data_IF_601265090959
#
_entry.id   IF_601265090959
#
_cell.length_a   1.000
_cell.length_b   1.000
_cell.length_c   1.000
_cell.angle_alpha   90.00
_cell.angle_beta   90.00
_cell.angle_gamma   90.00
#
_symmetry.space_group_name_H-M   'P 1'
#
loop_
_entity.id
_entity.type
_entity.pdbx_description
1 polymer ?
#
# COMPACT_ATOMS: atom_id res chain seq x y z
N UNK A 1 -1.62 -6.30 -4.61
CA UNK A 1 -0.01 -6.75 -4.92
C UNK A 1 0.74 -6.71 -4.23
N UNK A 2 1.98 -6.93 -4.94
CA UNK A 2 3.04 -7.41 -3.99
C UNK A 2 4.44 -6.30 -4.02
N UNK A 3 3.33 -5.08 -4.38
CA UNK A 3 4.73 -3.80 -4.95
C UNK A 3 3.77 -2.59 -4.18
N UNK A 4 4.42 -1.63 -4.11
CA UNK A 4 4.12 -0.57 -3.45
C UNK A 4 3.47 0.41 -4.61
N UNK A 5 3.91 0.86 -5.78
CA UNK A 5 3.05 1.47 -6.90
C UNK A 5 1.87 0.80 -7.51
N UNK A 6 1.51 -0.14 -7.68
CA UNK A 6 0.34 -1.39 -7.71
C UNK A 6 -0.47 -1.43 -7.05
N UNK A 7 -0.47 -1.56 -5.96
CA UNK A 7 -0.52 -1.72 -4.25
C UNK A 7 -2.20 -0.16 -4.19
N UNK A 8 -0.97 0.54 -4.08
CA UNK A 8 -1.20 2.39 -4.24
C UNK A 8 -2.53 2.15 -5.16
N UNK A 9 -2.10 2.01 -6.54
CA UNK A 9 -3.41 2.46 -7.04
C UNK A 9 -4.26 1.43 -7.28
N UNK A 10 -4.51 0.01 -6.99
CA UNK A 10 -5.48 -0.69 -7.28
C UNK A 10 -6.46 -0.50 -5.42
N UNK A 11 -6.13 0.31 -4.84
CA UNK A 11 -6.37 1.18 -3.31
C UNK A 11 -7.08 2.22 -3.79
N UNK A 12 -6.61 3.10 -4.32
CA UNK A 12 -7.05 3.98 -5.02
C UNK A 12 -8.38 4.26 -5.85
N UNK A 13 -8.02 4.32 -6.56
CA UNK A 13 -8.79 3.48 -8.10
C UNK A 13 -10.13 2.18 -8.22
N UNK A 14 -9.75 1.12 -7.48
CA UNK A 14 -10.85 0.25 -7.25
C UNK A 14 -10.59 -0.56 -8.96
N UNK A 15 -9.48 -0.18 -9.70
CA UNK A 15 -8.85 -0.87 -10.59
C UNK A 15 -8.00 -2.00 -10.27
N UNK A 16 -7.79 -3.21 -10.71
CA UNK A 16 -6.66 -3.94 -10.73
C UNK A 16 -5.85 -3.70 -11.78
N UNK A 17 -4.45 -3.44 -11.10
CA UNK A 17 -3.10 -2.79 -11.73
C UNK A 17 -2.82 -3.96 -12.89
N UNK A 18 -3.31 -5.00 -13.07
CA UNK A 18 -2.82 -5.92 -14.73
C UNK A 18 -3.64 -5.28 -15.57
N UNK A 19 -4.90 -4.44 -15.64
CA UNK A 19 -5.53 -4.12 -16.54
C UNK A 19 -5.06 -2.85 -16.83
N UNK A 20 -4.27 -2.22 -16.67
CA UNK A 20 -3.51 -0.50 -16.85
C UNK A 20 -1.81 -0.79 -17.19
N UNK A 21 -1.33 -2.32 -16.90
CA UNK A 21 0.04 -2.05 -17.24
C UNK A 21 0.63 -1.64 -15.51
N UNK A 22 0.19 -1.13 -14.72
CA UNK A 22 0.82 -1.04 -13.81
C UNK A 22 1.26 -1.86 -12.87
N UNK A 23 2.47 -2.46 -13.66
CA UNK A 23 3.32 -3.86 -12.63
C UNK A 23 4.37 -3.83 -11.96
N UNK A 24 5.28 -2.19 -12.05
CA UNK A 24 5.96 -2.21 -11.29
C UNK A 24 6.02 -0.89 -10.88
N UNK A 25 6.98 -0.80 -9.30
CA UNK A 25 7.26 0.17 -8.71
C UNK A 25 7.43 1.23 -9.31
N UNK A 26 7.06 2.42 -9.74
CA UNK A 26 7.69 3.75 -9.92
C UNK A 26 9.46 4.21 -9.71
N UNK A 27 9.79 4.60 -10.71
CA UNK A 27 10.85 4.98 -10.24
C UNK A 27 10.46 6.73 -9.61
N UNK A 28 11.13 7.68 -8.73
CA UNK A 28 10.93 8.24 -7.61
C UNK A 28 10.22 9.13 -8.53
N UNK A 29 10.97 9.54 -9.88
CA UNK A 29 10.20 10.75 -10.36
C UNK A 29 9.16 10.29 -11.67
N UNK A 30 8.67 9.25 -11.61
CA UNK A 30 7.64 8.85 -12.38
C UNK A 30 6.34 9.61 -12.95
N UNK A 31 6.38 9.73 -13.76
CA UNK A 31 4.94 10.64 -14.19
C UNK A 31 3.65 9.78 -13.62
N UNK A 32 2.54 10.68 -13.94
CA UNK A 32 1.13 10.46 -13.25
C UNK A 32 1.03 9.32 -13.83
N UNK A 33 0.47 8.22 -12.83
CA UNK A 33 -0.20 6.80 -13.36
C UNK A 33 -1.82 6.75 -13.37
N UNK A 34 -2.05 8.06 -12.62
CA UNK A 34 -3.88 8.21 -12.28
C UNK A 34 -3.95 8.97 -13.57
N UNK A 35 -5.28 8.73 -14.39
CA UNK A 35 -5.56 9.38 -15.09
C UNK A 35 -6.45 10.82 -14.90
N UNK A 36 -6.65 12.04 -15.43
CA UNK A 36 -7.45 13.05 -14.83
C UNK A 36 -8.50 12.53 -14.80
N UNK A 37 -9.06 12.13 -15.87
CA UNK A 37 -10.71 11.96 -15.52
C UNK A 37 -11.05 10.51 -14.38
N UNK A 38 -10.26 9.73 -14.22
CA UNK A 38 -10.26 8.47 -13.18
C UNK A 38 -10.52 9.05 -11.87
N UNK A 39 -11.50 8.85 -11.42
CA UNK A 39 -12.06 8.72 -10.22
C UNK A 39 -11.44 7.95 -8.78
N UNK A 40 -11.11 8.66 -7.71
CA UNK A 40 -10.34 7.68 -6.40
C UNK A 40 -11.06 7.43 -5.26
N UNK A 41 -10.52 6.59 -4.31
CA UNK A 41 -11.56 6.48 -3.09
C UNK A 41 -11.79 8.25 -2.44
N UNK A 42 -10.81 8.93 -2.64
CA UNK A 42 -10.67 10.41 -2.21
C UNK A 42 -11.55 10.92 -2.62
N UNK A 43 -12.02 10.80 -3.82
CA UNK A 43 -12.97 11.40 -5.03
C UNK A 43 -14.74 10.66 -4.06
N UNK A 44 -14.62 9.81 -4.05
CA UNK A 44 -16.01 9.04 -3.33
C UNK A 44 -16.29 9.88 -1.81
N UNK A 45 -15.13 9.37 -1.15
CA UNK A 45 -15.55 10.61 0.39
C UNK A 45 -15.86 11.71 -0.10
N UNK A 46 -15.05 12.38 -0.88
CA UNK A 46 -15.47 13.57 -0.99
C UNK A 46 -16.61 14.59 -1.59
N UNK A 47 -17.62 13.14 -2.55
CA UNK A 47 -18.57 13.51 -3.16
C UNK A 47 -19.81 13.32 -1.82
N UNK A 48 -19.02 12.43 -0.56
CA UNK A 48 -20.06 12.60 0.20
C UNK A 48 -20.18 13.65 1.63
N UNK A 49 -19.43 14.76 1.29
CA UNK A 49 -19.39 15.92 2.24
C UNK A 49 -17.84 15.50 3.39
N UNK A 50 -17.45 14.48 2.85
CA UNK A 50 -15.97 14.31 3.66
C UNK A 50 -14.77 14.99 3.52
N UNK A 51 -14.59 15.89 4.34
CA UNK A 51 -12.44 16.63 4.18
C UNK A 51 -11.45 15.10 4.31
N UNK A 52 -11.18 15.44 3.32
CA UNK A 52 -9.84 14.19 2.42
C UNK A 52 -8.67 14.74 2.18
N UNK A 53 -7.74 13.87 3.69
CA UNK A 53 -6.15 13.88 3.52
C UNK A 53 -5.64 13.21 3.45
N UNK A 54 -4.36 13.34 2.84
CA UNK A 54 -3.04 12.20 2.23
C UNK A 54 -2.06 13.07 3.11
N UNK A 55 -1.20 12.25 4.39
CA UNK A 55 -0.48 12.39 4.48
C UNK A 55 0.65 11.28 4.51
N UNK A 56 1.80 11.45 3.79
CA UNK A 56 2.83 10.58 3.95
C UNK A 56 3.47 10.53 2.09
N UNK A 57 3.44 9.13 2.19
CA UNK A 57 3.57 8.50 0.84
C UNK A 57 2.90 9.16 0.06
N UNK A 58 2.92 9.66 -1.60
CA UNK A 58 2.00 9.20 -2.75
C UNK A 58 2.26 8.21 -3.69
N UNK A 59 4.24 8.38 -4.18
CA UNK A 59 3.74 7.02 -5.21
C UNK A 59 3.40 6.66 -6.36
N UNK A 60 2.44 7.41 -6.54
CA UNK A 60 1.82 7.34 -7.71
C UNK A 60 2.21 8.05 -9.28
N UNK A 61 3.46 9.08 -8.66
CA UNK A 61 3.78 10.10 -9.87
C UNK A 61 3.14 11.46 -9.84
N UNK A 62 3.58 12.11 -10.64
CA UNK A 62 3.36 13.22 -10.96
C UNK A 62 3.43 13.50 -12.44
N UNK A 63 3.29 14.66 -13.30
CA UNK A 63 3.24 15.39 -14.22
C UNK A 63 4.58 16.53 -14.10
N UNK A 64 6.18 16.01 -13.77
CA UNK A 64 7.11 16.97 -13.30
C UNK A 64 7.17 18.14 -14.55
N UNK A 65 6.90 19.30 -14.40
CA UNK A 65 7.39 20.30 -15.37
C UNK A 65 8.84 20.09 -15.68
N UNK A 66 9.42 19.79 -16.86
CA UNK A 66 10.89 19.68 -16.99
C UNK A 66 11.75 18.10 -16.61
N UNK A 67 10.79 17.00 -16.80
CA UNK A 67 11.61 15.65 -16.59
C UNK A 67 12.95 15.67 -16.62
N UNK A 68 13.74 16.14 -17.69
CA UNK A 68 14.94 16.14 -18.18
C UNK A 68 16.26 16.56 -17.46
N UNK A 69 15.57 18.26 -16.30
CA UNK A 69 17.23 18.77 -16.25
C UNK A 69 16.85 19.23 -15.06
N UNK A 70 15.89 18.44 -14.27
CA UNK A 70 16.11 18.85 -12.67
C UNK A 70 15.42 18.21 -11.92
N UNK A 71 15.86 18.18 -10.92
CA UNK A 71 15.69 16.60 -9.55
C UNK A 71 14.33 17.74 -8.71
N UNK A 72 14.37 18.93 -8.72
CA UNK A 72 13.88 19.81 -8.21
C UNK A 72 12.92 20.44 -8.88
N UNK A 73 11.97 21.30 -8.66
CA UNK A 73 11.30 22.56 -9.55
C UNK A 73 10.66 23.43 -8.14
N UNK A 74 10.22 24.93 -8.30
CA UNK A 74 9.15 25.40 -7.94
C UNK A 74 7.94 25.68 -8.48
N UNK A 75 7.96 25.18 -9.77
CA UNK A 75 6.40 25.23 -10.43
C UNK A 75 5.61 23.89 -9.53
N UNK A 76 4.23 23.98 -9.70
CA UNK A 76 3.30 23.00 -8.83
C UNK A 76 4.02 21.90 -10.04
N UNK A 77 3.15 20.25 -8.96
CA UNK A 77 3.19 19.19 -9.15
C UNK A 77 2.35 18.54 -9.78
N UNK A 78 1.33 18.69 -11.06
CA UNK A 78 0.19 18.26 -11.17
C UNK A 78 0.38 16.65 -11.44
N UNK A 79 -1.17 16.14 -11.23
CA UNK A 79 -1.36 15.02 -11.34
C UNK A 79 -0.88 14.18 -9.94
N UNK A 80 -0.89 15.45 -8.64
CA UNK A 80 -0.58 14.67 -7.45
C UNK A 80 -1.81 14.18 -6.91
N UNK A 81 -2.03 14.36 -5.33
CA UNK A 81 -3.03 13.74 -4.79
C UNK A 81 -4.47 14.71 -4.55
N UNK A 82 -3.88 16.18 -4.78
CA UNK A 82 -4.99 17.35 -5.23
C UNK A 82 -5.86 17.01 -5.99
N UNK A 83 -5.02 16.71 -7.36
CA UNK A 83 -5.97 16.54 -8.21
C UNK A 83 -6.62 15.45 -8.39
N UNK A 84 -6.50 14.40 -7.28
CA UNK A 84 -7.18 13.40 -7.07
C UNK A 84 -8.13 13.06 -5.97
N UNK A 85 -9.02 14.04 -5.79
CA UNK A 85 -9.69 14.21 -4.78
C UNK A 85 -9.23 14.17 -3.27
N UNK A 86 -8.32 14.53 -3.03
CA UNK A 86 -7.33 14.73 -1.93
C UNK A 86 -7.92 16.67 -1.39
N UNK A 87 -8.39 17.09 -0.51
CA UNK A 87 -8.46 18.91 -0.09
C UNK A 87 -6.80 19.18 0.43
N UNK A 88 -6.36 18.03 0.85
CA UNK A 88 -5.05 18.50 1.25
C UNK A 88 -3.85 17.52 1.39
N UNK A 89 -2.53 17.40 1.08
CA UNK A 89 -1.80 16.42 0.44
C UNK A 89 -0.40 17.32 1.24
N UNK A 90 0.10 16.46 2.00
CA UNK A 90 1.57 16.52 2.72
C UNK A 90 2.55 15.87 3.22
N UNK A 91 3.88 15.62 2.36
CA UNK A 91 4.57 13.93 2.03
C UNK A 91 5.63 14.44 1.49
N UNK A 92 5.87 12.89 0.74
CA UNK A 92 7.09 12.30 -0.18
C UNK A 92 6.05 12.37 -1.43
N UNK A 93 7.27 12.08 -2.39
CA UNK A 93 6.70 12.16 -3.84
C UNK A 93 7.01 10.32 -3.57
N UNK A 94 7.50 9.53 -3.30
CA UNK A 94 8.28 7.90 -2.67
C UNK A 94 8.32 7.69 -1.48
N UNK A 95 9.74 6.92 -1.08
CA UNK A 95 10.39 6.65 0.17
C UNK A 95 10.96 8.01 0.75
N UNK A 96 11.16 7.99 2.08
CA UNK A 96 11.80 8.91 2.63
C UNK A 96 13.09 8.81 2.03
N UNK A 97 13.85 8.29 1.47
CA UNK A 97 15.12 7.75 0.67
C UNK A 97 15.27 8.30 -0.88
N UNK A 98 14.25 8.74 -1.44
CA UNK A 98 13.95 8.77 -2.72
C UNK A 98 14.32 10.63 -2.94
N UNK A 99 14.94 10.44 -3.97
CA UNK A 99 15.36 11.64 -4.22
C UNK A 99 14.56 12.66 -5.18
N UNK A 100 14.13 13.96 -5.24
CA UNK A 100 14.48 14.76 -4.20
C UNK A 100 13.82 14.83 -2.87
N UNK A 101 14.99 14.72 -1.76
CA UNK A 101 14.69 14.45 -0.31
C UNK A 101 13.89 15.75 0.16
N UNK A 102 12.81 16.01 0.15
CA UNK A 102 11.76 17.29 0.19
C UNK A 102 10.49 16.42 0.73
N UNK A 103 9.99 17.40 1.71
CA UNK A 103 8.35 17.15 1.70
C UNK A 103 7.69 18.12 0.64
N UNK A 104 6.34 17.53 0.45
CA UNK A 104 5.07 18.36 -0.85
C UNK A 104 4.33 18.64 -0.33
N UNK A 105 3.72 19.64 -0.06
CA UNK A 105 2.57 20.60 0.24
C UNK A 105 1.81 20.66 -0.78
N UNK A 106 0.60 20.08 -0.89
CA UNK A 106 -0.89 19.97 -2.23
C UNK A 106 0.17 19.60 -3.17
N UNK A 107 0.92 21.11 -3.66
CA UNK A 107 0.99 20.84 -5.47
C UNK A 107 2.85 21.53 -5.21
N UNK A 108 3.30 21.55 -4.00
CA UNK A 108 4.62 22.10 -4.21
C UNK A 108 5.34 21.62 -3.18
N UNK A 109 6.78 21.79 -3.55
CA UNK A 109 8.22 21.20 -2.85
C UNK A 109 7.94 22.09 -1.81
N UNK A 110 8.66 22.21 -0.76
CA UNK A 110 8.05 22.59 0.51
C UNK A 110 9.84 23.90 0.18
N UNK A 111 10.76 23.18 0.04
CA UNK A 111 12.09 24.00 -0.11
C UNK A 111 13.76 23.09 -1.12
N UNK A 112 13.83 24.04 -1.84
CA UNK A 112 14.94 23.16 -2.55
C UNK A 112 15.47 22.31 -1.97
N UNK A 113 16.04 20.88 -2.28
CA UNK A 113 17.31 20.70 -1.43
C UNK A 113 18.36 21.30 -2.18
N UNK A 114 19.14 21.50 -0.70
CA UNK A 114 20.63 22.53 -0.97
C UNK A 114 21.41 21.94 0.43
N UNK A 115 21.04 21.40 1.05
CA UNK A 115 21.95 20.62 2.04
C UNK A 115 22.38 19.10 2.15
N UNK A 116 23.76 19.12 2.33
CA UNK A 116 24.00 17.41 1.82
C UNK A 116 23.18 16.41 3.05
N UNK A 117 23.06 15.21 3.31
CA UNK A 117 22.70 14.61 3.41
C UNK A 117 23.32 13.55 3.24
N UNK A 118 23.80 12.49 3.99
CA UNK A 118 24.38 10.91 4.65
C UNK A 118 23.43 9.98 5.01
N UNK A 119 22.87 8.94 4.43
CA UNK A 119 22.41 7.68 4.96
C UNK A 119 22.94 6.43 4.91
N UNK A 120 22.31 5.74 5.28
CA UNK A 120 22.59 4.09 4.91
C UNK A 120 21.93 3.65 4.39
N UNK A 121 22.35 2.92 3.25
CA UNK A 121 21.36 2.23 2.20
C UNK A 121 21.83 0.42 2.36
N UNK A 122 20.94 -0.44 2.76
CA UNK A 122 21.37 -1.77 2.74
C UNK A 122 21.06 -2.96 1.64
N UNK A 123 21.51 -3.37 1.06
CA UNK A 123 21.70 -4.25 0.29
C UNK A 123 21.40 -5.70 0.35
N UNK A 124 20.97 -6.93 -0.53
CA UNK A 124 20.23 -8.10 -0.51
C UNK A 124 21.76 -9.11 0.35
N UNK A 125 22.58 -8.48 -0.06
CA UNK A 125 23.94 -9.21 0.21
C UNK A 125 24.14 -9.00 1.88
N UNK A 126 23.69 -7.98 2.27
CA UNK A 126 23.46 -7.91 3.91
C UNK A 126 24.73 -6.82 4.04
N UNK A 127 25.27 -6.28 2.75
CA UNK A 127 26.10 -4.83 3.47
C UNK A 127 25.29 -3.60 3.59
N UNK A 128 26.05 -2.53 3.18
CA UNK A 128 25.22 -1.39 3.58
C UNK A 128 26.49 -0.44 2.45
N UNK A 129 25.54 0.59 2.39
CA UNK A 129 26.86 1.49 1.82
C UNK A 129 26.26 3.10 2.24
N UNK A 130 26.86 4.05 2.13
CA UNK A 130 26.54 5.36 1.94
C UNK A 130 26.33 6.26 0.98
N UNK A 131 24.59 6.47 1.08
CA UNK A 131 24.35 7.41 -0.64
C UNK A 131 24.50 9.24 0.29
N UNK A 132 25.09 9.91 -0.13
CA UNK A 132 25.12 11.34 -0.26
C UNK A 132 24.35 11.81 -1.40
N UNK A 133 23.68 12.82 -0.69
CA UNK A 133 22.71 13.55 -1.43
C UNK A 133 22.39 14.60 -0.88
N UNK A 134 21.70 15.61 -1.53
CA UNK A 134 20.85 16.79 -1.06
C UNK A 134 19.63 16.46 -0.60
N UNK A 135 19.06 17.42 0.50
CA UNK A 135 17.91 17.20 1.22
C UNK A 135 17.71 19.02 0.86
N UNK A 136 15.94 19.38 1.40
CA UNK A 136 15.73 20.68 1.62
C UNK A 136 16.22 21.01 3.10
N UNK A 137 16.13 22.01 3.33
CA UNK A 137 16.46 22.46 4.81
C UNK A 137 15.57 21.72 5.63
N UNK A 138 15.52 21.39 7.10
CA UNK A 138 14.80 20.77 7.97
C UNK A 138 14.66 19.59 7.44
N UNK A 139 14.69 18.68 6.30
CA UNK A 139 14.37 17.36 6.26
C UNK A 139 15.64 16.48 6.96
N UNK A 140 15.03 15.77 7.10
CA UNK A 140 16.08 14.19 7.68
C UNK A 140 15.04 12.98 7.77
N UNK A 141 15.98 11.85 7.14
CA UNK A 141 15.41 10.45 7.50
C UNK A 141 14.57 10.00 8.48
N UNK A 142 15.64 10.52 10.03
CA UNK A 142 15.14 10.32 10.92
C UNK A 142 13.60 11.00 11.14
N UNK A 143 13.78 11.73 11.05
CA UNK A 143 12.85 13.10 11.18
C UNK A 143 11.29 13.15 10.23
N UNK A 144 11.98 12.41 9.14
CA UNK A 144 10.54 12.05 8.29
C UNK A 144 9.09 11.42 9.00
N UNK A 145 9.34 10.53 9.40
CA UNK A 145 7.81 9.73 10.09
C UNK A 145 7.61 10.45 11.47
N UNK A 146 8.52 11.26 12.21
CA UNK A 146 7.91 11.90 13.33
C UNK A 146 7.16 13.51 12.48
N UNK A 147 7.95 13.96 11.96
CA UNK A 147 7.29 15.19 11.14
C UNK A 147 5.57 14.77 10.17
N UNK A 148 5.56 13.70 9.63
CA UNK A 148 3.98 13.23 9.19
C UNK A 148 3.19 13.05 10.35
N UNK A 149 3.62 11.93 11.19
CA UNK A 149 3.12 11.92 12.81
C UNK A 149 2.48 12.99 13.09
N UNK A 150 3.18 14.36 13.23
CA UNK A 150 2.78 15.19 13.59
C UNK A 150 1.85 15.93 12.87
N UNK A 151 1.84 15.90 11.40
CA UNK A 151 0.97 16.88 10.85
C UNK A 151 0.05 15.76 11.31
N UNK A 152 -0.45 14.41 10.63
CA UNK A 152 -1.77 13.90 10.67
C UNK A 152 -2.40 14.05 12.56
N UNK A 153 -1.74 14.01 13.29
CA UNK A 153 -2.39 14.40 14.60
C UNK A 153 -3.13 15.87 14.80
N UNK A 154 -2.46 16.58 14.42
CA UNK A 154 -3.08 18.23 13.89
C UNK A 154 -4.29 18.37 13.25
N UNK A 155 -3.98 17.60 11.91
CA UNK A 155 -5.18 17.44 11.21
C UNK A 155 -6.66 16.74 12.33
N UNK A 156 -6.10 15.52 12.82
CA UNK A 156 -7.48 15.34 14.00
C UNK A 156 -7.58 16.07 15.03
N UNK A 157 -7.15 16.96 15.35
CA UNK A 157 -7.38 17.77 16.51
C UNK A 157 -7.90 19.07 15.85
N UNK A 158 -7.67 19.48 14.79
CA UNK A 158 -8.26 20.74 14.23
C UNK A 158 -10.28 20.16 13.50
N UNK A 159 -9.87 18.79 13.14
CA UNK A 159 -11.39 18.39 12.90
C UNK A 159 -11.82 18.45 14.25
N UNK A 160 -11.82 17.68 15.08
CA UNK A 160 -11.86 17.82 16.36
C UNK A 160 -12.99 18.99 16.80
N UNK A 161 -11.79 20.13 16.69
CA UNK A 161 -12.33 21.34 17.28
C UNK A 161 -13.27 22.35 16.28
N UNK A 162 -13.63 21.78 15.09
CA UNK A 162 -14.35 22.31 13.75
C UNK A 162 -15.94 22.03 14.38
N UNK A 163 -16.53 23.23 14.26
CA UNK A 163 -18.05 23.44 14.89
C UNK A 163 -19.34 22.53 13.66
N UNK A 164 -18.80 22.61 12.11
CA UNK A 164 -19.13 21.84 11.37
C UNK A 164 -19.38 20.78 11.10
N UNK A 165 -19.18 19.77 11.82
CA UNK A 165 -19.62 18.25 12.35
C UNK A 165 -19.10 17.75 10.93
N UNK A 166 -18.40 17.88 9.99
CA UNK A 166 -18.11 17.52 8.82
C UNK A 166 -17.17 16.14 8.71
N UNK A 167 -17.40 15.11 8.71
CA UNK A 167 -16.26 13.88 8.53
C UNK A 167 -15.10 14.43 7.84
N UNK A 168 -14.14 13.24 8.00
CA UNK A 168 -12.90 13.33 7.51
C UNK A 168 -12.53 11.74 7.08
N UNK A 169 -12.29 11.72 5.73
CA UNK A 169 -10.67 10.80 5.38
C UNK A 169 -9.46 11.11 5.51
N UNK A 170 -8.82 10.29 6.24
CA UNK A 170 -7.24 10.62 6.55
C UNK A 170 -6.05 9.04 5.75
N UNK A 171 -5.79 9.26 4.98
CA UNK A 171 -5.07 8.41 4.48
C UNK A 171 -3.57 8.68 4.53
N UNK A 172 -3.12 7.82 5.93
CA UNK A 172 -1.96 8.04 6.48
C UNK A 172 -0.92 7.15 6.01
N UNK A 173 -0.81 7.21 4.46
CA UNK A 173 0.67 6.63 4.09
C UNK A 173 1.79 6.20 4.20
N UNK A 174 2.21 6.07 5.94
CA UNK A 174 3.49 5.91 5.97
C UNK A 174 4.44 5.62 5.44
N UNK A 175 5.67 6.02 5.50
CA UNK A 175 7.04 5.97 4.82
C UNK A 175 7.84 4.89 5.32
N UNK A 176 7.45 4.59 6.53
CA UNK A 176 8.10 3.25 7.29
C UNK A 176 7.33 2.14 7.29
N UNK A 177 7.74 0.64 7.67
CA UNK A 177 9.37 0.33 7.89
C UNK A 177 10.13 0.38 6.29
N UNK A 178 9.64 0.90 5.20
CA UNK A 178 10.92 0.92 4.15
C UNK A 178 12.03 1.67 4.64
N UNK A 179 13.13 0.63 3.44
CA UNK A 179 14.33 1.87 3.91
C UNK A 179 14.26 2.91 3.08
N UNK A 180 15.14 4.19 3.72
CA UNK A 180 16.70 4.03 4.55
C UNK A 180 15.74 3.54 5.88
N UNK A 181 16.64 2.89 6.59
CA UNK A 181 16.21 2.24 7.82
C UNK A 181 16.76 2.92 8.70
N UNK A 182 16.47 4.50 9.24
CA UNK A 182 16.96 5.54 10.38
C UNK A 182 15.86 5.84 11.10
N UNK A 183 15.70 4.59 12.43
CA UNK A 183 14.50 4.64 13.20
C UNK A 183 15.32 5.97 14.03
N UNK A 184 13.91 6.40 14.93
CA UNK A 184 14.32 7.57 15.75
C UNK A 184 15.08 6.97 17.25
N UNK A 185 15.71 8.05 17.50
CA UNK A 185 17.15 7.37 18.96
C UNK A 185 16.27 6.31 19.82
N UNK A 186 14.96 6.44 20.09
CA UNK A 186 14.14 5.68 21.03
C UNK A 186 14.06 4.71 20.62
N UNK A 187 14.29 3.88 19.61
CA UNK A 187 13.96 2.53 19.32
C UNK A 187 15.19 1.60 18.96
N UNK A 188 16.58 2.66 18.37
CA UNK A 188 17.52 2.20 17.70
C UNK A 188 18.16 1.07 19.08
N UNK A 189 18.30 -0.39 18.57
CA UNK A 189 18.64 -1.80 18.98
C UNK A 189 17.38 -2.07 20.13
N UNK A 190 16.19 -1.87 20.09
CA UNK A 190 15.24 -2.31 21.16
C UNK A 190 14.84 -3.38 21.13
N UNK A 191 14.66 -3.75 18.82
CA UNK A 191 13.70 -4.83 18.05
C UNK A 191 15.03 -6.24 18.42
N UNK A 192 16.09 -6.45 18.52
CA UNK A 192 17.19 -7.82 18.50
C UNK A 192 16.99 -8.04 17.05
N UNK A 193 16.14 -7.46 16.40
CA UNK A 193 16.33 -7.65 14.94
C UNK A 193 17.05 -7.00 13.96
N UNK A 194 17.89 -5.48 14.40
CA UNK A 194 18.54 -4.65 13.64
C UNK A 194 17.36 -3.27 13.07
N UNK A 195 17.97 -2.38 12.40
CA UNK A 195 17.40 -1.02 11.87
C UNK A 195 15.78 -1.48 11.34
N UNK A 196 15.52 -2.87 10.49
CA UNK A 196 14.16 -2.65 10.41
C UNK A 196 13.41 -2.91 11.26
N UNK A 197 13.78 -4.04 12.33
CA UNK A 197 13.04 -4.38 13.63
C UNK A 197 12.84 -3.25 14.29
N UNK A 198 13.70 -2.33 14.49
CA UNK A 198 13.55 -1.35 15.10
C UNK A 198 12.50 -0.47 14.54
N UNK A 199 12.29 -0.20 13.19
CA UNK A 199 11.49 0.52 12.33
C UNK A 199 10.12 -0.12 12.39
N UNK A 200 9.85 -1.21 12.43
CA UNK A 200 8.53 -2.20 12.94
C UNK A 200 8.29 -1.53 14.58
N UNK A 201 8.73 -0.98 15.46
CA UNK A 201 8.63 -0.87 16.56
C UNK A 201 7.94 0.34 16.37
N UNK A 202 8.71 1.44 15.81
CA UNK A 202 8.46 3.08 15.54
C UNK A 202 7.27 2.86 15.30
N UNK A 203 6.79 1.82 13.58
CA UNK A 203 5.45 2.00 13.05
C UNK A 203 3.82 1.82 14.08
N UNK A 204 4.20 0.26 14.72
CA UNK A 204 3.51 0.49 16.15
C UNK A 204 3.34 1.60 16.81
N UNK A 205 4.08 1.91 17.48
CA UNK A 205 4.39 3.44 17.94
C UNK A 205 3.64 4.24 17.39
N UNK A 206 3.48 4.42 16.24
CA UNK A 206 3.20 5.91 15.29
C UNK A 206 1.72 5.32 15.51
N UNK A 207 1.05 3.88 15.33
CA UNK A 207 -0.31 3.62 15.41
C UNK A 207 -0.67 3.73 15.91
N UNK A 208 0.02 3.76 17.50
CA UNK A 208 -0.19 3.88 18.60
C UNK A 208 -1.06 5.41 19.27
N UNK A 209 -0.30 6.08 18.76
CA UNK A 209 -0.32 7.56 18.82
C UNK A 209 -1.51 8.15 18.11
N UNK A 210 -1.90 8.04 16.69
CA UNK A 210 -3.06 7.97 16.19
C UNK A 210 -4.39 7.79 16.70
N UNK A 211 -4.13 6.22 17.21
CA UNK A 211 -5.37 5.97 17.91
C UNK A 211 -5.63 6.73 19.33
N UNK A 212 -4.59 7.02 20.06
CA UNK A 212 -4.62 7.44 21.12
C UNK A 212 -5.00 9.35 20.45
N UNK A 213 -4.54 9.80 19.59
CA UNK A 213 -5.47 10.82 19.45
C UNK A 213 -7.00 11.19 19.21
N UNK A 214 -7.21 9.88 18.36
CA UNK A 214 -8.80 9.45 18.34
C UNK A 214 -9.60 9.66 19.50
N UNK A 215 -8.75 8.76 20.65
CA UNK A 215 -9.39 8.47 22.14
C UNK A 215 -9.67 9.98 22.44
N UNK A 216 -8.22 10.58 22.98
CA UNK A 216 -8.32 12.05 23.38
C UNK A 216 -8.95 13.05 22.68
N UNK A 217 -9.14 13.13 21.52
CA UNK A 217 -10.21 14.48 21.04
C UNK A 217 -11.85 13.60 20.76
N UNK A 218 -12.27 12.10 21.25
CA UNK A 218 -13.48 11.64 21.46
C UNK A 218 -14.00 11.29 20.10
N UNK A 219 -13.18 10.87 18.76
CA UNK A 219 -13.57 10.86 17.72
C UNK A 219 -13.31 9.56 17.74
N UNK A 220 -13.08 8.52 18.15
CA UNK A 220 -12.76 7.23 18.43
C UNK A 220 -13.68 6.41 18.34
N UNK A 221 -15.24 6.49 18.72
CA UNK A 221 -16.35 6.33 18.77
C UNK A 221 -17.28 6.33 17.35
N UNK A 222 -16.82 7.31 16.65
CA UNK A 222 -17.43 7.25 15.31
C UNK A 222 -16.34 7.28 14.17
N UNK A 223 -15.03 6.41 14.10
CA UNK A 223 -13.92 6.58 13.53
C UNK A 223 -13.17 5.33 13.13
N UNK A 224 -13.78 4.93 11.83
CA UNK A 224 -13.28 3.75 11.17
C UNK A 224 -11.66 3.51 11.25
N UNK A 225 -10.84 2.97 12.21
CA UNK A 225 -9.52 3.07 12.14
C UNK A 225 -8.67 1.60 11.32
N UNK A 226 -8.30 1.99 10.03
CA UNK A 226 -7.76 0.50 9.43
C UNK A 226 -6.41 0.71 9.41
N UNK A 227 -5.60 -0.58 9.66
CA UNK A 227 -4.03 -0.63 10.00
C UNK A 227 -3.77 -1.87 8.55
N UNK A 228 -2.93 -1.25 7.42
CA UNK A 228 -2.52 -2.25 6.55
C UNK A 228 -1.03 -2.17 6.10
N UNK A 229 -0.57 -3.09 5.16
CA UNK A 229 0.80 -2.61 4.67
C UNK A 229 0.45 -2.37 2.88
N UNK A 230 1.43 -2.41 2.11
CA UNK A 230 0.68 -2.16 1.00
C UNK A 230 1.66 -3.16 0.40
N UNK A 231 2.66 -4.01 0.88
CA UNK A 231 3.12 -5.25 0.45
C UNK A 231 3.54 -6.01 1.39
N UNK A 232 4.35 -7.10 1.41
CA UNK A 232 4.91 -8.08 2.12
C UNK A 232 6.62 -7.46 1.96
N UNK A 233 7.16 -8.22 3.16
CA UNK A 233 8.47 -7.72 3.91
C UNK A 233 9.68 -7.71 2.68
N UNK A 234 10.45 -6.70 2.34
CA UNK A 234 10.94 -6.52 1.45
C UNK A 234 12.45 -7.88 1.53
N UNK A 235 12.87 -7.79 0.15
CA UNK A 235 13.90 -8.91 0.37
C UNK A 235 15.03 -8.70 1.26
N UNK A 236 15.75 -7.69 1.71
CA UNK A 236 16.56 -7.15 1.92
C UNK A 236 16.43 -7.46 3.17
N UNK A 237 15.33 -6.95 4.03
CA UNK A 237 14.66 -6.84 5.48
C UNK A 237 14.38 -8.18 5.60
N UNK A 238 13.75 -9.37 5.13
CA UNK A 238 13.84 -10.81 5.30
C UNK A 238 14.98 -11.24 5.71
N UNK A 239 16.14 -10.99 4.59
CA UNK A 239 17.54 -12.08 4.78
C UNK A 239 18.05 -11.41 6.15
N UNK A 240 17.95 -10.01 6.71
CA UNK A 240 18.55 -9.38 7.50
C UNK A 240 18.40 -9.87 8.80
N UNK A 241 16.48 -10.09 9.05
CA UNK A 241 16.10 -10.79 10.14
C UNK A 241 16.05 -12.21 10.31
N UNK A 242 16.00 -12.75 8.91
CA UNK A 242 15.94 -14.79 9.09
C UNK A 242 17.51 -15.25 9.48
N UNK A 243 18.77 -14.28 9.31
CA UNK A 243 20.15 -14.15 10.11
C UNK A 243 19.90 -14.38 11.56
N UNK A 244 18.91 -13.48 12.34
CA UNK A 244 18.91 -13.48 13.18
C UNK A 244 17.39 -14.70 14.01
N UNK A 245 17.29 -15.42 13.30
CA UNK A 245 16.42 -16.25 13.43
C UNK A 245 14.59 -16.06 13.35
N UNK A 246 14.33 -14.82 12.75
CA UNK A 246 13.30 -14.36 12.30
C UNK A 246 12.76 -14.54 11.26
N UNK A 247 11.61 -15.27 11.14
CA UNK A 247 11.17 -15.18 9.76
C UNK A 247 10.01 -14.37 9.44
N UNK A 248 9.79 -13.58 9.08
CA UNK A 248 9.31 -12.24 8.54
C UNK A 248 8.24 -12.55 7.82
N UNK A 249 7.91 -13.75 6.87
CA UNK A 249 6.75 -13.92 6.25
C UNK A 249 5.87 -15.44 6.61
N UNK A 250 6.92 -15.93 8.05
CA UNK A 250 5.63 -16.94 8.76
C UNK A 250 6.10 -18.06 7.48
N UNK A 251 5.09 -18.44 7.64
CA UNK A 251 4.79 -19.79 6.73
C UNK A 251 4.65 -19.27 4.93
N UNK A 252 4.76 -18.31 4.80
CA UNK A 252 4.13 -18.15 3.61
C UNK A 252 5.10 -17.63 2.49
N UNK A 253 5.51 -18.47 1.34
CA UNK A 253 6.35 -18.35 0.64
C UNK A 253 6.84 -17.20 -0.10
N UNK A 254 8.02 -16.88 -0.52
CA UNK A 254 8.39 -15.45 -1.06
C UNK A 254 7.75 -14.07 -0.07
N UNK A 255 8.10 -13.07 -0.50
CA UNK A 255 8.35 -11.75 -0.18
C UNK A 255 8.04 -10.77 -1.09
N UNK A 256 8.42 -9.17 -0.81
CA UNK A 256 7.68 -8.12 -1.70
C UNK A 256 8.46 -8.38 -2.83
N UNK A 257 7.85 -8.24 -3.63
CA UNK A 257 7.72 -8.60 -5.43
C UNK A 257 7.32 -10.11 -5.83
N UNK A 258 7.80 -10.94 -4.94
CA UNK A 258 7.54 -12.58 -5.35
C UNK A 258 5.98 -12.54 -5.67
N UNK A 259 5.62 -13.44 -6.63
CA UNK A 259 4.26 -14.03 -7.08
C UNK A 259 3.27 -14.72 -6.05
N UNK A 260 4.25 -15.13 -5.10
CA UNK A 260 3.61 -16.11 -3.88
C UNK A 260 3.26 -15.65 -2.56
N UNK A 261 2.21 -15.85 -2.10
CA UNK A 261 1.80 -15.36 -0.67
C UNK A 261 2.28 -14.41 0.25
N UNK A 262 3.31 -14.51 0.77
CA UNK A 262 4.52 -13.79 1.53
C UNK A 262 4.89 -12.34 0.83
N UNK A 263 4.30 -12.24 -0.69
CA UNK A 263 4.38 -10.94 -1.18
C UNK A 263 3.08 -10.06 -1.27
N UNK A 264 1.94 -11.00 -1.20
CA UNK A 264 0.64 -10.08 -0.95
C UNK A 264 -0.33 -10.11 0.53
N UNK A 265 0.05 -11.19 1.05
CA UNK A 265 -0.49 -11.03 2.24
C UNK A 265 0.49 -10.32 3.55
N UNK A 266 -1.04 -9.57 3.66
CA UNK A 266 -0.17 -8.44 4.71
C UNK A 266 -1.14 -8.45 6.30
N UNK A 267 -1.02 -7.87 6.95
CA UNK A 267 -1.25 -7.50 7.84
C UNK A 267 -3.19 -6.37 7.68
N UNK A 268 -4.07 -6.66 7.97
CA UNK A 268 -5.13 -5.91 7.72
C UNK A 268 -6.38 -6.26 9.12
N UNK A 269 -6.41 -4.89 9.98
CA UNK A 269 -6.67 -5.11 11.66
C UNK A 269 -7.57 -3.98 11.09
N UNK A 270 -9.03 -3.91 11.57
CA UNK A 270 -10.00 -3.00 11.44
C UNK A 270 -10.79 -2.56 13.00
N UNK A 271 -10.73 -1.59 13.33
CA UNK A 271 -11.17 -1.14 14.54
C UNK A 271 -12.38 0.08 14.33
N UNK A 272 -13.16 -0.69 14.94
CA UNK A 272 -14.77 0.90 14.37
C UNK A 272 -15.75 0.53 16.33
N UNK A 273 -15.54 0.88 17.20
CA UNK A 273 -15.75 0.95 18.43
C UNK A 273 -17.41 1.17 18.19
N UNK A 274 -17.95 0.57 18.82
CA UNK A 274 -19.75 0.28 18.78
C UNK A 274 -19.99 -0.18 17.32
N UNK A 275 -19.99 -0.56 16.32
CA UNK A 275 -19.78 -0.93 15.14
C UNK A 275 -19.79 -2.01 14.58
N UNK A 276 -17.95 -2.25 15.33
CA UNK A 276 -17.80 -3.78 14.71
C UNK A 276 -17.72 -4.77 16.09
N UNK A 277 -17.31 -6.04 16.40
CA UNK A 277 -16.98 -6.51 17.72
C UNK A 277 -15.73 -6.79 17.56
N UNK A 278 -15.21 -6.53 18.58
CA UNK A 278 -13.49 -6.86 19.42
C UNK A 278 -12.89 -8.06 19.22
N UNK A 279 -11.60 -7.96 19.12
CA UNK A 279 -11.11 -9.71 19.31
C UNK A 279 -12.37 -10.21 17.95
N UNK A 280 -12.54 -10.41 17.20
CA UNK A 280 -13.34 -11.50 16.06
C UNK A 280 -12.09 -11.34 15.11
N UNK A 281 -12.32 -12.60 14.29
CA UNK A 281 -11.55 -12.97 13.04
C UNK A 281 -12.11 -13.43 12.00
N UNK A 282 -11.35 -12.88 10.80
CA UNK A 282 -12.58 -13.04 8.86
C UNK A 282 -11.73 -14.04 8.49
N UNK A 283 -11.94 -14.79 7.94
CA UNK A 283 -11.22 -16.01 7.38
C UNK A 283 -11.25 -15.39 5.88
N UNK A 284 -11.81 -14.79 5.16
CA UNK A 284 -12.60 -13.76 3.97
C UNK A 284 -11.85 -13.20 3.08
N UNK A 285 -11.05 -13.88 1.74
CA UNK A 285 -10.13 -13.35 1.23
C UNK A 285 -10.75 -11.79 0.52
N UNK A 286 -9.63 -10.29 1.08
CA UNK A 286 -10.53 -9.47 0.04
C UNK A 286 -9.50 -8.76 -0.41
N UNK A 287 -8.92 -7.90 -1.27
CA UNK A 287 -8.11 -7.30 -2.11
C UNK A 287 -8.05 -5.82 -1.66
N UNK A 288 -7.16 -4.80 -2.19
CA UNK A 288 -6.97 -3.04 -1.95
C UNK A 288 -7.98 -2.51 -2.97
N UNK A 289 -8.18 -3.03 -3.88
CA UNK A 289 -9.37 -2.86 -4.87
C UNK A 289 -10.45 -2.75 -4.38
N UNK A 290 -11.29 -3.94 -3.70
CA UNK A 290 -12.26 -3.97 -2.79
C UNK A 290 -12.76 -2.92 -2.11
N UNK A 291 -12.16 -2.32 -1.12
CA UNK A 291 -12.36 -1.05 -0.66
C UNK A 291 -12.92 0.38 -0.95
N UNK A 292 -12.99 0.32 -2.33
CA UNK A 292 -13.78 1.46 -3.28
C UNK A 292 -15.41 0.99 -3.03
N UNK A 293 -15.38 -0.34 -3.52
CA UNK A 293 -17.13 -0.32 -3.64
C UNK A 293 -17.57 -0.76 -1.75
N UNK A 294 -16.53 -1.63 -1.17
CA UNK A 294 -16.74 -1.36 0.68
C UNK A 294 -16.96 -0.14 0.91
N UNK A 295 -16.82 1.07 0.71
CA UNK A 295 -16.52 2.42 1.18
C UNK A 295 -18.36 2.86 0.51
N UNK A 296 -18.02 2.68 -1.01
CA UNK A 296 -19.25 3.25 -1.73
C UNK A 296 -20.45 2.54 -1.27
N UNK A 297 -20.29 0.99 -0.70
CA UNK A 297 -21.43 0.40 -0.36
C UNK A 297 -22.35 1.01 1.29
N UNK A 298 -21.36 1.22 2.58
CA UNK A 298 -20.92 2.05 3.48
C UNK A 298 -21.71 3.58 3.83
N UNK A 299 -21.05 4.27 2.62
CA UNK A 299 -21.90 5.73 2.34
C UNK A 299 -22.81 5.75 1.72
N UNK A 300 -23.27 4.66 0.68
CA UNK A 300 -24.88 4.59 -0.02
C UNK A 300 -24.77 5.28 -1.00
N UNK A 301 -23.31 5.62 -2.10
CA UNK A 301 -23.11 5.83 -2.79
C UNK A 301 -23.36 4.65 -4.29
N UNK A 302 -24.04 5.75 -5.54
CA UNK A 302 -24.61 4.66 -6.42
C UNK A 302 -23.29 4.11 -7.41
N UNK A 303 -22.50 3.23 -6.62
CA UNK A 303 -21.35 2.86 -7.11
C UNK A 303 -21.05 2.32 -8.62
N UNK A 304 -22.25 1.76 -9.22
CA UNK A 304 -21.85 1.34 -10.72
C UNK A 304 -22.36 2.55 -11.61
N UNK A 305 -23.07 4.19 -11.30
CA UNK A 305 -23.10 5.09 -11.90
C UNK A 305 -22.47 6.14 -11.68
N UNK A 306 -21.72 5.74 -10.58
CA UNK A 306 -21.16 7.25 -9.96
C UNK A 306 -19.40 6.73 -10.03
N UNK A 307 -19.18 5.62 -10.08
CA UNK A 307 -17.74 5.09 -10.13
C UNK A 307 -17.78 3.86 -11.31
N UNK A 308 -18.11 3.89 -12.44
CA UNK A 308 -18.37 3.10 -13.43
C UNK A 308 -16.94 2.11 -13.60
N UNK A 309 -15.40 2.96 -13.40
CA UNK A 309 -14.26 2.96 -13.85
C UNK A 309 -12.90 1.79 -12.66
N UNK A 310 -13.98 1.55 -11.54
CA UNK A 310 -14.14 0.95 -10.34
C UNK A 310 -14.25 -0.96 -10.21
N UNK A 311 -13.91 -1.31 -11.47
CA UNK A 311 -14.69 -2.68 -12.29
C UNK A 311 -13.92 -3.51 -11.36
N UNK A 312 -12.98 -3.82 -10.56
CA UNK A 312 -12.23 -4.67 -10.13
C UNK A 312 -12.67 -4.68 -8.45
N UNK A 313 -13.47 -3.96 -8.33
CA UNK A 313 -13.99 -3.72 -6.83
C UNK A 313 -14.77 -4.42 -6.78
N UNK A 314 -14.87 -5.10 -4.92
CA UNK A 314 -15.99 -6.03 -4.46
C UNK A 314 -16.27 -5.96 -3.14
N UNK A 315 -17.41 -5.46 -2.65
CA UNK A 315 -17.79 -5.06 -1.14
C UNK A 315 -17.25 -6.32 -0.78
N UNK A 316 -16.48 -6.05 0.84
CA UNK A 316 -16.61 -7.39 2.20
C UNK A 316 -17.10 -6.35 3.06
N UNK A 317 -17.56 -5.27 2.88
CA UNK A 317 -18.42 -4.93 4.35
C UNK A 317 -19.22 -5.85 4.96
N UNK A 318 -19.95 -6.71 4.40
CA UNK A 318 -20.65 -7.98 5.22
C UNK A 318 -19.72 -8.62 5.68
N UNK A 319 -18.16 -9.18 5.25
CA UNK A 319 -17.33 -9.62 6.44
C UNK A 319 -16.77 -8.78 7.41
N UNK A 320 -16.85 -7.70 7.25
CA UNK A 320 -17.04 -6.78 8.49
C UNK A 320 -17.74 -6.78 9.58
N UNK A 321 -19.13 -6.60 9.38
CA UNK A 321 -19.82 -7.15 10.45
C UNK A 321 -20.70 -8.39 10.64
N UNK A 322 -20.35 -9.15 9.82
CA UNK A 322 -20.50 -10.78 9.93
C UNK A 322 -19.08 -11.98 9.93
N UNK A 323 -17.97 -11.75 10.71
CA UNK A 323 -16.72 -12.24 10.43
C UNK A 323 -16.90 -13.56 10.60
N UNK A 324 -17.84 -14.24 11.10
CA UNK A 324 -18.08 -15.90 11.09
C UNK A 324 -18.69 -15.96 9.50
N UNK A 325 -19.17 -15.14 8.78
CA UNK A 325 -19.70 -15.41 7.51
C UNK A 325 -18.54 -14.91 6.52
N UNK A 326 -18.10 -16.05 5.33
CA UNK A 326 -17.06 -15.99 4.68
C UNK A 326 -17.61 -15.01 3.11
N UNK A 327 -16.97 -14.09 3.17
CA UNK A 327 -17.24 -13.54 1.87
C UNK A 327 -16.53 -13.90 0.84
N UNK A 328 -17.32 -14.44 -0.46
CA UNK A 328 -16.55 -15.19 -1.49
C UNK A 328 -16.18 -14.19 -2.61
N UNK A 329 -14.89 -13.60 -2.68
CA UNK A 329 -14.57 -12.79 -3.70
C UNK A 329 -14.86 -13.21 -5.02
N UNK A 330 -15.30 -13.07 -6.52
CA UNK A 330 -14.55 -13.12 -7.75
C UNK A 330 -13.03 -13.47 -7.95
N UNK A 331 -12.87 -14.35 -9.10
CA UNK A 331 -11.26 -14.65 -9.35
C UNK A 331 -10.49 -13.46 -9.03
N UNK A 332 -9.17 -13.01 -8.81
CA UNK A 332 -8.40 -11.98 -8.73
C UNK A 332 -7.01 -12.24 -9.35
N UNK A 333 -7.01 -11.33 -10.50
CA UNK A 333 -5.24 -11.92 -11.11
C UNK A 333 -4.42 -11.25 -10.28
N UNK A 334 -3.03 -11.49 -10.15
CA UNK A 334 -1.85 -11.03 -9.70
C UNK A 334 -0.78 -10.82 -10.43
N UNK A 335 -0.23 -9.37 -10.78
CA UNK A 335 0.91 -8.96 -11.82
C UNK A 335 0.72 -9.97 -12.90
N UNK A 336 -0.35 -10.42 -13.47
CA UNK A 336 -0.79 -11.13 -14.85
C UNK A 336 -0.09 -12.47 -14.91
N UNK A 337 0.48 -12.99 -14.46
CA UNK A 337 0.65 -14.16 -14.10
C UNK A 337 0.12 -15.04 -12.82
N UNK A 338 -0.74 -14.97 -12.01
CA UNK A 338 -0.97 -15.55 -10.67
C UNK A 338 -2.80 -15.41 -10.67
N UNK A 339 -3.62 -16.13 -10.35
CA UNK A 339 -4.89 -16.01 -10.05
C UNK A 339 -5.42 -16.60 -8.90
N UNK A 340 -5.71 -15.72 -8.09
CA UNK A 340 -6.14 -16.07 -6.78
C UNK A 340 -7.72 -17.00 -6.80
N UNK A 341 -8.72 -17.70 -6.52
CA UNK A 341 -9.81 -18.00 -6.73
C UNK A 341 -9.79 -18.95 -5.41
N UNK A 342 -10.53 -18.17 -4.76
CA UNK A 342 -11.27 -18.64 -2.95
C UNK A 342 -10.13 -19.34 -2.80
N UNK A 343 -9.49 -20.20 -2.10
CA UNK A 343 -8.77 -20.74 -1.14
C UNK A 343 -7.22 -21.13 -2.21
N UNK A 344 -7.74 -21.29 -3.28
CA UNK A 344 -6.20 -21.90 -4.63
C UNK A 344 -5.96 -20.77 -5.30
N UNK A 345 -4.76 -21.25 -5.63
CA UNK A 345 -3.47 -20.61 -6.08
C UNK A 345 -2.92 -20.58 -7.88
N UNK A 346 -3.22 -20.44 -8.63
CA UNK A 346 -2.90 -20.93 -9.74
C UNK A 346 -1.73 -19.49 -10.56
N UNK A 347 -0.63 -20.24 -10.99
CA UNK A 347 0.51 -19.49 -11.80
C UNK A 347 0.57 -19.92 -13.02
N UNK A 348 0.67 -18.61 -13.64
CA UNK A 348 0.81 -19.10 -15.30
C UNK A 348 2.32 -19.38 -15.31
N UNK A 349 3.39 -20.14 -16.43
CA UNK A 349 4.36 -20.10 -16.26
C UNK A 349 5.06 -18.73 -17.10
N UNK A 350 6.85 -18.51 -17.12
CA UNK A 350 6.88 -17.58 -18.54
C UNK A 350 7.43 -16.16 -17.93
N UNK A 351 6.51 -15.44 -17.14
CA UNK A 351 7.50 -14.18 -16.40
C UNK A 351 8.36 -14.56 -15.32
N UNK A 352 9.35 -13.57 -15.85
CA UNK A 352 10.00 -13.06 -14.24
C UNK A 352 9.75 -12.13 -13.21
N UNK A 353 9.55 -12.35 -11.82
CA UNK A 353 9.54 -11.12 -11.41
C UNK A 353 10.88 -10.33 -10.88
N UNK A 354 10.67 -9.85 -10.14
CA UNK A 354 12.09 -8.40 -10.56
C UNK A 354 13.26 -9.14 -9.63
N UNK A 355 12.71 -10.17 -8.44
CA UNK A 355 13.96 -11.15 -7.60
C UNK A 355 13.80 -11.73 -8.26
N UNK A 356 13.07 -13.28 -8.56
CA UNK A 356 13.29 -14.07 -9.01
C UNK A 356 14.22 -14.66 -10.22
N UNK A 357 15.16 -15.70 -9.79
CA UNK A 357 16.26 -16.09 -10.47
C UNK A 357 16.01 -16.76 -11.88
N UNK A 358 14.95 -17.99 -11.84
CA UNK A 358 14.41 -18.04 -12.96
C UNK A 358 13.38 -18.43 -13.38
N UNK A 359 13.28 -18.42 -14.65
CA UNK A 359 11.80 -18.38 -15.57
C UNK A 359 11.06 -19.62 -15.47
N UNK A 360 9.80 -19.75 -14.36
CA UNK A 360 9.22 -20.37 -14.64
C UNK A 360 8.76 -21.04 -15.71
N UNK A 361 8.77 -22.33 -15.98
CA UNK A 361 8.44 -23.38 -17.34
C UNK A 361 7.35 -24.42 -17.27
N UNK A 362 6.77 -24.35 -16.03
CA UNK A 362 5.68 -25.17 -16.20
C UNK A 362 4.36 -24.88 -14.73
N UNK A 363 2.74 -24.80 -14.95
CA UNK A 363 2.08 -24.44 -14.32
C UNK A 363 2.28 -24.67 -12.60
N UNK A 364 2.44 -23.75 -11.82
CA UNK A 364 1.98 -23.99 -10.43
C UNK A 364 0.68 -24.17 -10.02
N UNK A 365 0.01 -24.62 -9.32
CA UNK A 365 -1.42 -24.91 -8.78
C UNK A 365 -1.21 -25.23 -6.77
N UNK A 366 -1.67 -24.48 -5.85
CA UNK A 366 -1.57 -24.65 -4.87
C UNK A 366 -3.03 -24.36 -3.70
N UNK A 367 -3.29 -25.06 -3.09
CA UNK A 367 -3.98 -25.27 -2.18
C UNK A 367 -4.00 -24.44 -0.71
N UNK A 368 -4.15 -23.22 -0.76
CA UNK A 368 -3.63 -22.53 0.50
C UNK A 368 -4.24 -22.58 1.85
N UNK A 369 -5.58 -23.33 1.59
CA UNK A 369 -6.23 -23.75 2.90
C UNK A 369 -5.61 -24.93 3.72
N UNK A 370 -4.34 -25.85 2.61
CA UNK A 370 -3.81 -26.76 3.55
C UNK A 370 -2.49 -26.45 3.38
N UNK A 371 -2.29 -25.96 2.29
CA UNK A 371 -0.95 -25.66 1.84
C UNK A 371 -0.67 -24.31 1.58
N UNK A 372 -0.91 -23.09 3.08
CA UNK A 372 -0.22 -21.65 2.90
C UNK A 372 1.21 -21.24 2.12
N UNK A 373 1.81 -22.17 2.73
CA UNK A 373 3.37 -21.70 2.05
C UNK A 373 3.73 -22.62 0.93
N UNK A 374 2.66 -22.96 -0.43
CA UNK A 374 2.80 -22.99 -1.86
C UNK A 374 3.84 -23.90 -1.74
N UNK A 375 4.00 -25.39 -0.96
CA UNK A 375 5.22 -26.08 -1.29
C UNK A 375 4.86 -27.26 -2.02
N UNK A 376 3.46 -27.89 -2.31
CA UNK A 376 3.01 -28.76 -2.80
C UNK A 376 2.46 -28.55 -4.22
N UNK A 377 2.86 -28.45 -5.41
CA UNK A 377 2.53 -28.06 -6.50
C UNK A 377 1.29 -28.98 -6.96
N UNK A 378 -0.05 -28.88 -7.14
CA UNK A 378 -1.17 -29.44 -7.68
C UNK A 378 -1.20 -29.54 -9.09
N UNK A 379 -0.65 -28.71 -9.94
CA UNK A 379 -1.09 -28.39 -11.37
C UNK A 379 -0.97 -30.11 -12.17
N UNK A 380 -0.09 -30.77 -11.99
CA UNK A 380 0.30 -32.40 -12.44
C UNK A 380 -1.25 -33.22 -12.19
N UNK A 381 -1.65 -33.14 -10.65
CA UNK A 381 -2.09 -33.71 -10.26
C UNK A 381 -3.74 -33.30 -10.11
N UNK A 382 -3.94 -31.94 -10.33
CA UNK A 382 -5.06 -31.42 -10.83
C UNK A 382 -5.69 -30.70 -12.55
N UNK A 383 -5.13 -31.63 -13.10
CA UNK A 383 -5.22 -31.14 -14.47
C UNK A 383 -6.62 -29.91 -15.20
N UNK A 384 -7.36 -30.94 -14.76
CA UNK A 384 -8.99 -29.98 -15.23
C UNK A 384 -9.17 -28.80 -14.48
N UNK A 385 -9.00 -28.66 -13.50
CA UNK A 385 -9.14 -27.28 -12.56
C UNK A 385 -7.89 -26.25 -12.59
N UNK A 386 -6.49 -26.81 -13.14
CA UNK A 386 -5.56 -25.90 -13.77
C UNK A 386 -5.61 -25.37 -15.24
N UNK A 387 -6.61 -26.09 -15.99
CA UNK A 387 -7.12 -25.72 -17.25
C UNK A 387 -8.45 -24.71 -16.85
N UNK A 388 -9.34 -24.78 -16.07
CA UNK A 388 -10.41 -23.71 -15.77
C UNK A 388 -9.90 -22.68 -15.61
N UNK A 389 -8.31 -22.65 -14.45
CA UNK A 389 -8.13 -21.66 -13.97
C UNK A 389 -7.12 -20.76 -15.45
N UNK A 390 -6.89 -20.97 -15.79
CA UNK A 390 -6.28 -20.73 -17.31
C UNK A 390 -7.26 -20.07 -17.76
N UNK A 391 -8.25 -20.66 -18.06
CA UNK A 391 -9.49 -20.34 -18.83
C UNK A 391 -9.98 -18.79 -18.41
N UNK A 392 -10.16 -18.54 -17.27
CA UNK A 392 -10.56 -17.63 -16.41
C UNK A 392 -9.16 -16.55 -16.30
N UNK A 393 -8.12 -16.39 -16.17
CA UNK A 393 -7.03 -16.13 -16.69
C UNK A 393 -6.87 -15.25 -18.09
N UNK A 394 -6.79 -16.27 -18.93
CA UNK A 394 -7.04 -15.93 -20.55
C UNK A 394 -8.32 -14.90 -20.69
N UNK A 395 -9.43 -14.84 -20.47
CA UNK A 395 -10.87 -13.90 -19.96
C UNK A 395 -10.03 -12.86 -19.56
N UNK A 396 -9.62 -12.93 -18.46
CA UNK A 396 -8.87 -11.31 -17.57
C UNK A 396 -8.34 -11.13 -18.59
N UNK A 397 -7.27 -11.41 -19.29
CA UNK A 397 -6.12 -11.06 -20.59
C UNK A 397 -6.58 -10.31 -21.50
N UNK A 398 -8.12 -11.11 -22.17
CA UNK A 398 -8.36 -10.25 -23.17
C UNK A 398 -8.86 -8.73 -23.09
N UNK A 399 -9.01 -8.41 -22.02
CA UNK A 399 -10.34 -6.84 -21.27
C UNK A 399 -8.62 -6.13 -20.62
N UNK A 400 -7.54 -6.35 -20.70
CA UNK A 400 -6.41 -5.55 -20.66
C UNK A 400 -6.25 -4.39 -21.77
N UNK A 401 -6.30 -3.46 -21.39
CA UNK A 401 -6.21 -2.11 -21.83
C UNK A 401 -4.82 -2.07 -21.61
N UNK A 402 -3.63 -1.95 -21.93
CA UNK A 402 -1.89 -2.13 -21.72
C UNK A 402 -2.37 0.03 -21.38
N UNK A 403 -1.68 0.86 -21.36
CA UNK A 403 -1.48 1.92 -21.37
C UNK A 403 0.22 2.47 -21.81
#
# INVERSE_FOLDING_TARGET
SATCTPSRYGLLTGINPARTGVLNTLLARGKAIIDQDEKTLADLFRSKGYSTHLVGKWHLGFDYPNQKKNKWTSEPLPGGPVDHGFDTFFGLHSSSGSDPLCFIENDRYTAKPSNPLVYPKFDIKGGSRSINTDAATGFSIEQSSPILLKRALSLIKDHAQRKEGRPFFLYYASPIPHQPWVPMSKFKGKSGLGPYGDFVMQMDWVVGQINDSLKKTGLDKNTMLIFTSDNGVSPVAHKMMHKQGHESSEKFRGMKAFRYEGGHRVPFIVKWPGKLEAGTTSESTINFTDFFATFAELLKADFEKEFPSAVDSHSFLSALYSPGKRFRRPPMVHRLNALRVDDWKWIHPGRKTLFEKTKMTEYELYDLQNDPGEQTNLAGKKPELSQEFFQIYQTFNQNIKLK
#
